data_IF_579307426791
#
_entry.id   IF_579307426791
#
_cell.length_a   1.000
_cell.length_b   1.000
_cell.length_c   1.000
_cell.angle_alpha   90.00
_cell.angle_beta   90.00
_cell.angle_gamma   90.00
#
_symmetry.space_group_name_H-M   'P 1'
#
loop_
_entity.id
_entity.type
_entity.pdbx_description
1 polymer ?
#
# COMPACT_ATOMS: atom_id res chain seq x y z
N UNK A 1 0.73 -21.01 -13.98
CA UNK A 1 0.91 -21.09 -12.58
C UNK A 1 -0.43 -21.34 -11.91
N UNK A 2 -1.03 -22.32 -11.20
CA UNK A 2 -1.99 -22.23 -10.23
C UNK A 2 -1.92 -21.79 -9.18
N UNK A 3 -2.51 -20.42 -8.78
CA UNK A 3 -2.03 -19.92 -7.67
C UNK A 3 -3.56 -19.86 -6.78
N UNK A 4 -3.87 -20.40 -5.22
CA UNK A 4 -4.69 -20.30 -4.14
C UNK A 4 -4.69 -19.06 -3.27
N UNK A 5 -5.60 -18.07 -3.11
CA UNK A 5 -5.64 -17.67 -1.97
C UNK A 5 -6.30 -17.99 -0.77
N UNK A 6 -6.18 -17.67 0.57
CA UNK A 6 -6.87 -18.05 1.53
C UNK A 6 -7.03 -16.64 2.26
N UNK A 7 -8.32 -16.22 2.29
CA UNK A 7 -8.97 -14.52 2.25
C UNK A 7 -8.03 -13.99 1.23
N UNK A 8 -8.77 -14.38 0.12
CA UNK A 8 -9.02 -13.99 -1.25
C UNK A 8 -9.57 -12.28 -0.99
N UNK A 9 -9.97 -12.10 -0.34
CA UNK A 9 -10.96 -10.66 -0.55
C UNK A 9 -10.50 -9.46 0.28
N UNK A 10 -9.50 -9.95 0.95
CA UNK A 10 -8.61 -8.87 1.77
C UNK A 10 -7.85 -8.31 0.59
N UNK A 11 -8.03 -6.65 1.40
CA UNK A 11 -7.89 -5.27 0.27
C UNK A 11 -6.61 -5.87 -0.35
N UNK A 12 -5.33 -6.41 0.47
CA UNK A 12 -3.64 -6.55 -0.18
C UNK A 12 -3.89 -8.08 -0.95
N UNK A 13 -4.61 -9.19 -1.02
CA UNK A 13 -4.58 -9.96 -1.23
C UNK A 13 -5.33 -10.32 -2.39
N UNK A 14 -6.35 -9.09 -2.77
CA UNK A 14 -7.27 -9.23 -3.82
C UNK A 14 -6.50 -8.10 -4.80
N UNK A 15 -5.88 -7.52 -4.43
CA UNK A 15 -4.90 -6.56 -5.88
C UNK A 15 -3.79 -7.53 -6.07
N UNK A 16 -3.20 -8.32 -5.30
CA UNK A 16 -2.36 -9.38 -5.85
C UNK A 16 -2.94 -10.92 -6.84
N UNK A 17 -3.84 -10.98 -6.29
CA UNK A 17 -4.78 -12.04 -6.99
C UNK A 17 -5.19 -11.45 -8.75
N UNK A 18 -5.22 -9.91 -8.41
CA UNK A 18 -5.92 -9.43 -9.53
C UNK A 18 -4.64 -9.20 -10.71
N UNK A 19 -3.65 -9.04 -10.20
CA UNK A 19 -2.34 -8.83 -10.76
C UNK A 19 -2.07 -10.26 -11.39
N UNK A 20 -1.97 -11.60 -10.41
CA UNK A 20 -1.82 -12.68 -10.60
C UNK A 20 -2.83 -13.50 -12.47
N UNK A 21 -3.87 -12.80 -11.88
CA UNK A 21 -5.02 -13.08 -13.57
C UNK A 21 -4.79 -12.56 -14.39
N UNK A 22 -4.43 -11.58 -14.58
CA UNK A 22 -3.54 -10.08 -15.60
C UNK A 22 -2.52 -10.48 -16.19
N UNK A 23 -1.69 -11.61 -15.60
CA UNK A 23 -0.53 -11.86 -15.99
C UNK A 23 -0.67 -14.12 -16.33
N UNK A 24 -2.14 -14.29 -16.18
CA UNK A 24 -2.47 -15.29 -17.46
C UNK A 24 -2.68 -16.12 -16.06
N UNK A 25 -2.08 -16.53 -15.03
CA UNK A 25 -2.33 -16.88 -13.83
C UNK A 25 -3.44 -17.77 -13.79
N UNK A 26 -3.45 -19.11 -13.64
CA UNK A 26 -4.90 -19.56 -12.84
C UNK A 26 -5.00 -19.20 -11.18
N UNK A 27 -5.99 -18.71 -11.16
CA UNK A 27 -6.59 -17.60 -9.45
C UNK A 27 -7.52 -18.91 -9.54
N UNK A 28 -7.69 -19.45 -7.52
CA UNK A 28 -9.07 -19.85 -7.04
C UNK A 28 -8.40 -18.99 -5.63
N UNK A 29 -9.57 -19.01 -4.97
CA UNK A 29 -9.16 -18.52 -3.59
C UNK A 29 -10.58 -19.07 -2.29
N UNK A 30 -10.77 -18.48 -1.07
CA UNK A 30 -11.61 -18.88 -0.43
C UNK A 30 -11.42 -17.13 0.60
N UNK A 31 -12.87 -17.13 0.92
CA UNK A 31 -13.29 -16.43 1.76
C UNK A 31 -14.06 -16.57 2.61
N UNK A 32 -14.95 -15.79 3.94
CA UNK A 32 -15.85 -16.14 4.79
C UNK A 32 -16.68 -15.28 4.91
N UNK A 33 -16.59 -14.52 3.67
CA UNK A 33 -18.06 -13.77 3.28
C UNK A 33 -17.72 -13.39 1.75
N UNK A 34 -18.86 -13.25 1.31
CA UNK A 34 -19.32 -12.38 0.08
C UNK A 34 -18.49 -10.77 0.19
N UNK A 35 -18.43 -10.13 -1.15
CA UNK A 35 -17.89 -8.91 -1.12
C UNK A 35 -17.78 -8.35 -2.56
N UNK A 36 -17.88 -7.15 -2.67
CA UNK A 36 -17.72 -6.32 -4.49
C UNK A 36 -16.70 -6.75 -4.71
N UNK A 37 -15.41 -7.39 -3.99
CA UNK A 37 -13.99 -7.52 -4.63
C UNK A 37 -14.16 -9.17 -4.75
N UNK A 38 -15.00 -10.09 -4.07
CA UNK A 38 -14.97 -11.36 -4.42
C UNK A 38 -15.95 -11.14 -5.66
N UNK A 39 -17.16 -10.66 -6.28
CA UNK A 39 -17.73 -10.33 -7.30
C UNK A 39 -16.51 -10.21 -8.76
N UNK A 40 -16.07 -9.40 -8.53
CA UNK A 40 -15.11 -8.17 -9.38
C UNK A 40 -13.86 -9.47 -9.36
N UNK A 41 -13.14 -10.15 -8.72
CA UNK A 41 -12.39 -11.04 -9.19
C UNK A 41 -12.80 -12.18 -9.60
N UNK A 42 -14.05 -12.79 -9.53
CA UNK A 42 -15.16 -14.14 -10.24
C UNK A 42 -15.51 -13.19 -11.63
N UNK A 43 -15.56 -11.81 -11.66
CA UNK A 43 -15.48 -11.26 -13.24
C UNK A 43 -13.92 -11.49 -14.21
N UNK A 44 -13.16 -11.48 -13.46
CA UNK A 44 -11.77 -11.65 -13.97
C UNK A 44 -11.59 -12.64 -14.13
N UNK A 45 -12.38 -14.19 -13.70
CA UNK A 45 -12.12 -15.56 -13.50
C UNK A 45 -11.54 -16.27 -12.76
N UNK A 46 -11.38 -15.93 -11.80
CA UNK A 46 -11.39 -16.53 -10.36
C UNK A 46 -11.96 -17.52 -9.91
N UNK A 47 -11.64 -18.49 -9.43
CA UNK A 47 -12.76 -19.22 -8.90
C UNK A 47 -12.47 -19.06 -7.18
N UNK A 48 -13.61 -18.75 -7.24
CA UNK A 48 -13.81 -18.32 -5.67
C UNK A 48 -14.53 -19.20 -4.70
N UNK A 49 -14.25 -19.68 -3.52
CA UNK A 49 -15.43 -20.16 -2.27
C UNK A 49 -15.34 -19.61 -1.65
N UNK A 50 -16.41 -19.12 -1.13
CA UNK A 50 -17.44 -18.59 0.04
C UNK A 50 -18.12 -19.23 1.18
N UNK A 51 -17.48 -18.59 2.59
CA UNK A 51 -18.27 -19.70 3.68
C UNK A 51 -16.92 -20.14 4.40
N UNK A 52 -17.15 -21.21 5.30
CA UNK A 52 -16.08 -21.44 6.23
C UNK A 52 -15.27 -22.15 5.34
N UNK A 53 -13.69 -21.87 5.74
CA UNK A 53 -12.58 -22.43 5.15
C UNK A 53 -12.93 -24.24 4.94
N UNK A 54 -12.46 -24.83 3.84
CA UNK A 54 -12.55 -26.25 3.92
C UNK A 54 -11.38 -26.88 3.13
N UNK A 55 -11.12 -27.99 2.98
CA UNK A 55 -9.81 -28.47 2.63
C UNK A 55 -10.55 -28.89 0.93
N UNK A 56 -11.48 -29.13 1.05
CA UNK A 56 -11.57 -29.52 -0.43
C UNK A 56 -11.80 -28.04 -1.43
N UNK A 57 -11.73 -26.54 -1.04
CA UNK A 57 -11.37 -25.85 -1.89
C UNK A 57 -9.43 -25.92 -2.34
N UNK A 58 -9.39 -26.56 -2.02
CA UNK A 58 -7.77 -27.09 -2.10
C UNK A 58 -7.72 -28.15 -3.02
N UNK A 59 -7.23 -27.89 -4.20
CA UNK A 59 -7.09 -28.64 -5.33
C UNK A 59 -5.72 -29.68 -5.43
N UNK A 60 -5.34 -30.57 -6.04
CA UNK A 60 -3.98 -31.22 -5.71
C UNK A 60 -3.33 -30.54 -7.00
N UNK A 61 -3.60 -29.77 -8.05
CA UNK A 61 -3.34 -29.20 -9.03
C UNK A 61 -2.18 -27.48 -8.64
N UNK A 62 -2.13 -27.29 -7.15
CA UNK A 62 -1.97 -25.75 -7.14
C UNK A 62 0.03 -25.96 -6.89
N UNK A 63 -0.03 -25.20 -7.49
CA UNK A 63 1.57 -24.44 -7.52
C UNK A 63 2.21 -23.69 -6.32
N UNK A 64 1.29 -22.59 -6.25
CA UNK A 64 1.34 -21.91 -4.85
C UNK A 64 0.02 -21.40 -3.74
N UNK A 65 0.27 -21.59 -2.57
CA UNK A 65 -0.78 -21.01 -1.64
C UNK A 65 -0.89 -19.92 -0.90
N UNK A 66 -1.05 -18.37 -1.12
CA UNK A 66 -0.90 -17.14 -0.79
C UNK A 66 -1.95 -16.83 0.33
N UNK A 67 -1.59 -16.98 1.67
CA UNK A 67 -2.63 -16.62 2.63
C UNK A 67 -2.41 -15.29 3.36
N UNK A 68 -3.28 -14.79 4.24
CA UNK A 68 -3.35 -13.16 4.87
C UNK A 68 -3.05 -13.60 6.07
N UNK A 69 -3.02 -12.66 6.95
CA UNK A 69 -2.49 -12.92 8.27
C UNK A 69 -3.60 -13.03 8.93
N UNK A 70 -5.14 -13.48 8.67
CA UNK A 70 -6.34 -13.89 9.35
C UNK A 70 -5.97 -15.40 9.09
N UNK A 71 -5.21 -15.70 7.85
CA UNK A 71 -5.41 -17.53 7.84
C UNK A 71 -4.36 -17.86 9.16
N UNK A 72 -5.13 -18.53 10.21
CA UNK A 72 -5.00 -19.13 11.34
C UNK A 72 -3.74 -20.58 10.49
N UNK A 73 -2.91 -20.98 11.95
CA UNK A 73 -2.21 -22.33 11.54
C UNK A 73 -3.34 -23.50 11.51
N UNK A 74 -4.35 -23.38 11.59
CA UNK A 74 -5.70 -24.46 11.75
C UNK A 74 -6.56 -24.24 10.44
N UNK A 75 -6.47 -23.08 9.93
CA UNK A 75 -6.99 -23.27 8.76
C UNK A 75 -6.46 -24.41 7.91
N UNK A 76 -8.22 -25.25 8.22
CA UNK A 76 -8.24 -26.49 6.97
C UNK A 76 -7.21 -26.77 5.31
N UNK A 77 -7.50 -25.34 4.89
CA UNK A 77 -6.88 -25.55 3.13
C UNK A 77 -5.20 -24.83 3.38
N UNK A 78 -4.35 -24.15 4.63
CA UNK A 78 -3.60 -24.45 4.93
C UNK A 78 -2.60 -25.39 5.21
N UNK A 79 -3.04 -26.17 6.00
CA UNK A 79 -2.96 -27.41 6.61
C UNK A 79 -3.06 -28.90 5.68
N UNK A 80 -3.66 -28.73 4.55
CA UNK A 80 -3.91 -29.61 3.51
C UNK A 80 -2.69 -29.12 2.67
N UNK A 81 -2.61 -28.05 1.89
CA UNK A 81 -1.31 -27.47 1.39
C UNK A 81 0.47 -27.66 1.84
N UNK A 82 0.50 -27.75 3.35
CA UNK A 82 1.25 -28.24 3.92
C UNK A 82 1.42 -29.57 3.93
N UNK A 83 0.39 -30.39 4.13
CA UNK A 83 0.90 -31.82 3.90
C UNK A 83 0.99 -32.12 2.12
N UNK A 84 0.88 -31.54 1.43
CA UNK A 84 0.75 -32.03 0.30
C UNK A 84 2.22 -31.35 -0.58
N UNK A 85 2.76 -30.57 0.57
CA UNK A 85 4.61 -29.96 0.53
C UNK A 85 4.17 -28.95 -0.75
N UNK A 86 3.17 -28.51 -0.93
CA UNK A 86 2.59 -27.01 -1.98
C UNK A 86 3.45 -25.65 -1.09
N UNK A 87 4.03 -24.87 -2.19
CA UNK A 87 4.39 -23.72 -1.22
C UNK A 87 3.65 -22.75 -1.13
N UNK A 88 4.10 -22.66 0.40
CA UNK A 88 2.95 -21.50 1.32
C UNK A 88 3.73 -19.94 1.13
N UNK A 89 2.72 -19.20 1.10
CA UNK A 89 3.99 -17.96 1.41
C UNK A 89 2.85 -17.03 1.89
N UNK A 90 2.66 -16.18 3.20
CA UNK A 90 1.96 -15.40 3.11
C UNK A 90 1.77 -14.15 2.26
N UNK A 91 0.63 -13.23 2.35
CA UNK A 91 0.46 -12.25 1.47
C UNK A 91 1.92 -11.55 1.37
N UNK A 92 2.60 -10.94 2.56
CA UNK A 92 3.57 -9.84 2.46
C UNK A 92 5.16 -10.59 1.67
N UNK A 93 5.16 -11.65 1.68
CA UNK A 93 6.15 -12.82 0.85
C UNK A 93 5.98 -12.64 -0.64
N UNK A 94 4.43 -13.24 -0.74
CA UNK A 94 4.30 -13.14 -2.22
C UNK A 94 4.16 -11.70 -3.06
N UNK A 95 3.78 -10.74 -2.12
CA UNK A 95 3.92 -9.31 -2.78
C UNK A 95 5.56 -9.05 -2.39
N UNK A 96 6.42 -9.16 -1.40
CA UNK A 96 8.08 -9.22 -1.91
C UNK A 96 8.51 -9.93 -2.92
N UNK A 97 8.20 -10.66 -3.20
CA UNK A 97 8.51 -11.02 -3.96
C UNK A 97 7.95 -10.98 -6.17
N UNK A 98 6.99 -9.88 -5.36
CA UNK A 98 6.72 -9.08 -6.97
C UNK A 98 7.58 -7.69 -6.65
N UNK A 99 7.86 -7.70 -5.64
CA UNK A 99 8.37 -6.33 -5.18
C UNK A 99 10.01 -6.31 -5.66
N UNK A 100 10.67 -7.30 -5.93
CA UNK A 100 12.06 -7.69 -6.58
C UNK A 100 11.88 -7.67 -7.90
N UNK A 101 11.08 -7.81 -8.54
CA UNK A 101 10.74 -7.89 -10.32
C UNK A 101 10.41 -6.70 -11.14
N UNK A 102 9.57 -5.93 -10.32
CA UNK A 102 9.03 -4.81 -10.62
C UNK A 102 10.03 -3.17 -10.36
N UNK A 103 9.78 -2.45 -10.82
CA UNK A 103 10.25 -0.90 -10.41
C UNK A 103 9.22 -0.62 -9.25
N UNK A 104 9.70 -0.53 -7.93
CA UNK A 104 8.56 -0.80 -6.91
C UNK A 104 8.75 0.37 -6.57
N UNK A 105 7.86 1.32 -5.87
CA UNK A 105 7.59 2.86 -5.01
C UNK A 105 6.63 2.25 -4.06
N UNK A 106 7.14 2.30 -2.91
CA UNK A 106 6.58 1.85 -1.65
C UNK A 106 6.26 2.73 -0.41
N UNK A 107 5.11 3.14 -0.18
CA UNK A 107 4.85 3.94 0.70
C UNK A 107 4.39 3.59 1.61
N UNK A 108 5.64 4.40 3.20
CA UNK A 108 5.34 3.23 4.29
C UNK A 108 5.45 4.60 5.61
N UNK A 109 5.37 4.25 6.64
CA UNK A 109 5.11 5.22 7.76
C UNK A 109 3.89 5.07 8.82
N UNK A 110 3.42 5.85 10.13
CA UNK A 110 2.40 5.22 10.51
C UNK A 110 0.89 6.13 10.11
N UNK A 111 0.85 6.89 9.72
CA UNK A 111 0.15 8.01 9.05
C UNK A 111 0.19 7.98 7.61
N UNK A 112 -0.81 8.45 6.66
CA UNK A 112 -1.21 9.09 5.88
C UNK A 112 -0.28 7.64 4.33
N UNK A 113 -0.17 6.62 4.87
CA UNK A 113 0.24 5.76 3.57
C UNK A 113 -0.64 6.14 2.46
N UNK A 114 -1.93 5.22 3.02
CA UNK A 114 -3.02 5.04 1.68
C UNK A 114 -2.81 6.34 0.93
N UNK A 115 -3.62 7.88 1.57
CA UNK A 115 -3.59 8.99 0.97
C UNK A 115 -3.00 8.92 0.17
N UNK A 116 -1.14 8.84 0.20
CA UNK A 116 -0.56 9.05 -0.21
C UNK A 116 0.14 8.38 -1.24
N UNK A 117 -0.54 6.96 -1.40
CA UNK A 117 -0.49 6.16 -2.20
C UNK A 117 -1.10 6.51 -3.14
N UNK A 118 -2.40 6.85 -2.83
CA UNK A 118 -3.52 7.21 -3.65
C UNK A 118 -3.70 8.60 -4.75
N UNK A 119 -2.65 9.29 -4.00
CA UNK A 119 -1.84 10.79 -4.82
C UNK A 119 -1.31 10.18 -6.26
N UNK A 120 -0.21 9.61 -5.53
CA UNK A 120 0.43 9.20 -5.73
C UNK A 120 0.81 8.30 -7.38
N UNK A 121 -0.29 7.15 -6.94
CA UNK A 121 -1.10 6.71 -8.22
C UNK A 121 -1.84 7.40 -9.26
N UNK A 122 -2.71 8.31 -8.94
CA UNK A 122 -3.23 9.36 -9.82
C UNK A 122 -2.04 10.27 -11.09
N UNK A 123 -0.83 10.77 -10.03
CA UNK A 123 0.06 11.34 -10.87
C UNK A 123 0.72 10.72 -11.97
N UNK A 124 0.80 9.05 -11.56
CA UNK A 124 1.52 8.15 -12.01
C UNK A 124 0.66 7.97 -13.38
N UNK A 125 -0.87 7.56 -13.17
CA UNK A 125 -1.49 7.46 -14.10
C UNK A 125 -1.52 8.79 -14.85
N UNK A 126 -1.60 10.07 -14.74
CA UNK A 126 -1.51 11.29 -15.39
C UNK A 126 -0.70 11.26 -16.27
N UNK A 127 0.70 11.18 -15.59
CA UNK A 127 2.15 11.04 -16.28
C UNK A 127 2.33 9.98 -17.39
N UNK A 128 0.89 9.15 -17.76
CA UNK A 128 0.80 8.04 -18.91
C UNK A 128 1.92 6.72 -18.15
N UNK A 129 2.55 7.00 -17.31
CA UNK A 129 3.29 5.83 -16.24
C UNK A 129 2.86 4.49 -16.46
N UNK A 130 1.53 4.35 -16.33
CA UNK A 130 0.46 2.86 -16.43
C UNK A 130 1.18 2.27 -15.32
N UNK A 131 1.43 2.56 -14.32
CA UNK A 131 1.51 1.51 -12.66
C UNK A 131 0.70 0.58 -12.38
N UNK A 132 0.52 -0.58 -11.92
CA UNK A 132 0.24 -1.61 -11.38
C UNK A 132 0.62 -0.42 -9.64
N UNK A 133 -0.67 -0.78 -9.49
CA UNK A 133 -1.49 -0.78 -8.27
C UNK A 133 -1.78 -0.85 -6.71
N UNK A 134 -1.12 -1.54 -5.45
CA UNK A 134 -1.70 -2.13 -4.93
C UNK A 134 -2.17 -1.61 -3.53
N UNK A 135 -2.96 -0.87 -3.22
CA UNK A 135 -3.39 0.14 -1.75
C UNK A 135 -4.34 -0.54 -0.66
N UNK A 136 -4.02 -0.07 0.20
CA UNK A 136 -5.13 -0.84 1.74
C UNK A 136 -6.14 -0.03 1.72
N UNK A 137 -6.87 0.93 0.66
CA UNK A 137 -8.21 1.49 0.54
C UNK A 137 -9.04 1.34 -0.60
N UNK A 138 -10.33 1.42 -0.90
CA UNK A 138 -11.02 1.90 -2.33
C UNK A 138 -10.57 3.00 -2.90
N UNK A 139 -10.25 3.36 -3.84
CA UNK A 139 -10.54 4.83 -4.75
C UNK A 139 -11.53 4.58 -5.41
N UNK A 140 -11.87 5.89 -5.34
CA UNK A 140 -13.40 5.91 -6.33
C UNK A 140 -12.95 6.19 -8.06
N UNK A 141 -11.36 6.90 -7.79
CA UNK A 141 -10.93 6.56 -9.41
C UNK A 141 -11.00 5.84 -10.50
N UNK A 142 -10.72 4.23 -9.13
CA UNK A 142 -10.83 3.87 -10.04
C UNK A 142 -11.91 2.63 -9.96
N UNK A 143 -13.23 3.04 -9.44
CA UNK A 143 -14.67 2.64 -9.37
C UNK A 143 -14.69 1.61 -8.56
N UNK A 144 -14.28 2.17 -7.60
CA UNK A 144 -14.00 1.94 -5.87
C UNK A 144 -13.48 0.85 -5.64
N UNK A 145 -12.42 0.14 -6.35
CA UNK A 145 -11.04 -0.76 -6.40
C UNK A 145 -10.48 -0.21 -5.52
N UNK A 146 -9.35 -1.41 -4.95
CA UNK A 146 -8.35 -1.02 -4.08
C UNK A 146 -6.73 -1.25 -4.71
N UNK A 147 -7.37 -1.69 -6.05
CA UNK A 147 -5.91 -2.44 -7.22
C UNK A 147 -6.34 -2.21 -8.61
N UNK A 148 -5.28 -1.59 -8.95
CA UNK A 148 -5.42 -1.51 -10.90
C UNK A 148 -4.14 -2.04 -11.34
N UNK A 149 -4.64 -3.02 -12.44
CA UNK A 149 -3.12 -3.58 -13.22
C UNK A 149 -2.88 -2.40 -14.15
N UNK A 150 -1.55 -2.32 -14.53
CA UNK A 150 -1.05 -1.55 -15.32
C UNK A 150 0.03 -2.38 -16.32
N UNK A 151 0.23 -1.51 -17.52
CA UNK A 151 1.24 -2.26 -18.33
C UNK A 151 2.65 -2.21 -18.13
N UNK A 152 3.10 -1.66 -17.15
CA UNK A 152 4.14 -0.62 -16.96
C UNK A 152 5.51 -1.59 -16.18
N UNK A 153 6.45 -1.32 -16.41
CA UNK A 153 7.33 -1.79 -14.74
C UNK A 153 6.75 -1.06 -13.65
N UNK A 154 6.18 -0.39 -13.33
CA UNK A 154 5.80 0.49 -11.87
C UNK A 154 4.71 -0.43 -11.61
N UNK A 155 5.32 -0.64 -10.01
CA UNK A 155 4.30 -0.99 -9.36
C UNK A 155 4.61 0.19 -8.00
N UNK A 156 3.56 0.48 -7.60
CA UNK A 156 3.06 1.12 -6.73
C UNK A 156 2.13 0.55 -5.16
N UNK A 157 3.33 0.77 -4.45
CA UNK A 157 2.37 -0.48 -2.91
C UNK A 157 2.23 0.72 -1.77
N UNK A 158 1.37 0.57 -1.22
CA UNK A 158 1.42 0.68 0.26
C UNK A 158 1.70 -0.75 1.19
N UNK A 159 3.00 0.17 2.07
CA UNK A 159 3.57 -0.82 2.59
C UNK A 159 3.69 -0.73 4.34
N UNK A 160 3.02 -1.53 4.69
CA UNK A 160 2.63 -1.70 5.55
C UNK A 160 3.30 -2.34 6.85
N UNK A 161 3.28 -1.74 8.05
CA UNK A 161 4.56 -1.69 8.94
C UNK A 161 3.84 -2.43 9.95
N UNK A 162 2.69 -2.99 10.45
CA UNK A 162 1.89 -3.92 11.10
C UNK A 162 2.86 -5.49 10.79
N UNK A 163 2.93 -5.78 12.21
CA UNK A 163 4.11 -7.27 11.97
C UNK A 163 4.89 -7.22 11.64
N UNK A 164 6.07 -6.12 11.03
CA UNK A 164 7.11 -5.78 10.25
C UNK A 164 7.01 -6.62 8.90
N UNK A 165 5.47 -6.89 8.67
CA UNK A 165 5.39 -7.25 7.06
C UNK A 165 6.14 -6.80 5.80
N UNK A 166 6.67 -5.79 6.03
CA UNK A 166 7.01 -4.22 4.84
C UNK A 166 8.97 -4.65 5.17
N UNK A 167 8.80 -6.03 5.87
CA UNK A 167 10.38 -6.36 5.95
C UNK A 167 10.99 -7.56 4.38
N UNK A 168 9.48 -7.50 4.19
CA UNK A 168 9.21 -8.55 2.73
C UNK A 168 9.69 -7.95 1.57
N UNK A 169 9.72 -6.63 1.16
CA UNK A 169 9.62 -5.54 -0.08
C UNK A 169 10.66 -5.25 0.26
N UNK A 170 11.48 -5.01 -1.11
CA UNK A 170 12.53 -4.74 -2.04
C UNK A 170 11.92 -3.35 -3.03
N UNK A 171 11.97 -2.22 -2.50
CA UNK A 171 11.56 -1.41 -3.47
C UNK A 171 12.96 -0.61 -4.33
N UNK A 172 12.52 0.63 -5.31
CA UNK A 172 13.70 1.21 -5.72
C UNK A 172 13.10 2.57 -5.11
N UNK A 173 11.66 2.68 -4.78
CA UNK A 173 11.75 4.38 -4.24
C UNK A 173 10.95 3.79 -2.56
N UNK A 174 11.83 4.65 -1.72
CA UNK A 174 10.37 4.40 -0.56
C UNK A 174 10.21 5.54 0.40
N UNK A 175 8.74 6.10 0.17
CA UNK A 175 8.32 7.52 0.29
C UNK A 175 7.86 7.06 2.21
N UNK A 176 8.61 7.86 3.34
CA UNK A 176 8.49 7.50 4.32
C UNK A 176 8.04 8.73 5.10
N UNK A 177 7.17 8.84 5.63
CA UNK A 177 5.67 9.42 6.10
C UNK A 177 5.84 10.37 7.21
N UNK A 178 6.12 9.48 8.32
CA UNK A 178 6.43 9.68 9.60
C UNK A 178 6.57 8.18 10.50
N UNK A 179 7.08 8.45 11.57
CA UNK A 179 7.27 7.22 12.48
C UNK A 179 6.90 8.07 13.49
N UNK A 180 5.81 7.01 14.62
CA UNK A 180 5.40 7.70 15.65
C UNK A 180 4.90 5.78 16.42
N UNK A 181 4.88 5.63 17.78
CA UNK A 181 4.89 4.90 18.76
C UNK A 181 3.31 4.15 18.18
N UNK A 182 2.99 2.94 17.58
CA UNK A 182 1.97 2.21 16.80
C UNK A 182 2.27 1.09 17.31
N UNK A 183 0.72 0.17 17.17
CA UNK A 183 1.14 -1.48 17.01
C UNK A 183 1.70 -2.08 18.04
N UNK A 184 2.06 -1.24 19.34
CA UNK A 184 2.76 -1.54 20.62
C UNK A 184 2.22 -3.44 21.33
N UNK A 185 1.62 -3.94 20.64
CA UNK A 185 1.24 -4.96 20.81
C UNK A 185 1.78 -6.40 19.80
N UNK A 186 2.78 -5.85 18.79
CA UNK A 186 3.68 -6.19 17.92
C UNK A 186 5.24 -5.39 18.47
N UNK A 187 5.33 -4.47 18.25
CA UNK A 187 6.21 -3.42 18.53
C UNK A 187 6.55 -3.43 19.99
N UNK A 188 8.03 -3.38 20.41
CA UNK A 188 8.12 -3.19 22.15
C UNK A 188 8.08 -1.78 22.63
N UNK A 189 8.65 -0.60 22.01
CA UNK A 189 8.79 0.89 21.83
C UNK A 189 9.00 1.17 20.75
N UNK A 190 9.19 2.39 21.23
CA UNK A 190 9.70 3.30 19.65
C UNK A 190 11.30 3.07 18.97
N UNK A 191 11.77 2.34 19.86
CA UNK A 191 13.51 2.00 19.66
C UNK A 191 13.22 0.82 18.66
N UNK A 192 12.40 0.07 19.23
CA UNK A 192 12.41 -1.33 18.47
C UNK A 192 11.82 -0.86 17.31
N UNK A 193 10.43 -0.01 16.84
CA UNK A 193 10.06 0.37 15.49
C UNK A 193 10.99 1.39 14.58
N UNK A 194 11.53 1.96 15.41
CA UNK A 194 13.29 2.39 14.90
C UNK A 194 14.11 1.64 14.32
N UNK A 195 14.14 0.65 14.98
CA UNK A 195 15.26 -0.10 14.51
C UNK A 195 14.70 -0.83 13.14
N UNK A 196 13.48 -1.29 13.44
CA UNK A 196 12.90 -2.19 12.28
C UNK A 196 12.62 -1.25 10.92
N UNK A 197 12.07 0.08 11.11
CA UNK A 197 11.86 1.01 9.82
C UNK A 197 13.69 0.91 9.36
N UNK A 198 14.70 1.76 10.46
CA UNK A 198 15.85 1.24 9.79
C UNK A 198 16.80 0.16 9.08
N UNK A 199 15.85 -1.11 9.29
CA UNK A 199 16.37 -2.23 8.56
C UNK A 199 15.29 -2.52 7.48
N UNK A 200 13.82 -1.86 7.37
CA UNK A 200 13.25 -1.87 6.03
C UNK A 200 13.83 -0.98 5.08
N UNK A 201 14.68 0.52 5.63
CA UNK A 201 15.26 1.19 4.65
C UNK A 201 16.11 0.66 3.96
N UNK A 202 16.77 0.04 4.89
CA UNK A 202 18.01 -1.06 4.24
C UNK A 202 17.78 -1.95 2.54
N UNK A 203 16.72 -2.16 2.45
CA UNK A 203 16.12 -3.21 1.77
C UNK A 203 15.94 -2.12 0.25
N UNK A 204 16.40 -0.76 0.40
CA UNK A 204 16.49 -0.03 -0.45
C UNK A 204 17.45 -0.44 -1.67
N UNK A 205 17.11 -0.86 -2.92
CA UNK A 205 17.84 -1.60 -4.30
C UNK A 205 18.57 -0.28 -4.28
N UNK A 206 20.07 -0.96 -4.97
CA UNK A 206 21.13 -0.13 -5.43
C UNK A 206 20.85 0.74 -6.08
N UNK A 207 21.12 2.31 -5.57
CA UNK A 207 20.47 3.51 -6.69
C UNK A 207 19.65 3.91 -6.54
N UNK A 208 18.48 3.14 -5.27
CA UNK A 208 17.13 4.05 -5.18
C UNK A 208 17.29 4.74 -4.11
N UNK A 209 15.66 5.78 -3.70
CA UNK A 209 15.84 6.92 -3.24
C UNK A 209 14.97 6.81 -1.99
N UNK A 210 15.13 7.26 -0.84
CA UNK A 210 14.72 7.51 0.29
C UNK A 210 14.02 8.79 0.15
N UNK A 211 12.63 8.47 0.11
CA UNK A 211 11.55 10.21 0.07
C UNK A 211 11.15 10.26 1.49
N UNK A 212 11.77 10.57 2.20
CA UNK A 212 11.48 11.22 3.78
C UNK A 212 11.12 12.42 4.20
N UNK A 213 10.31 12.35 5.38
CA UNK A 213 9.46 13.89 5.84
C UNK A 213 10.75 13.91 6.84
N UNK A 214 11.05 15.32 6.27
CA UNK A 214 12.21 16.20 7.16
C UNK A 214 11.34 17.26 8.22
N UNK A 215 10.33 16.59 8.31
CA UNK A 215 9.62 17.43 9.32
C UNK A 215 9.16 16.67 10.91
N UNK A 216 9.30 15.31 10.60
CA UNK A 216 9.38 14.44 11.43
C UNK A 216 10.65 14.01 12.05
N UNK A 217 10.49 13.86 13.39
CA UNK A 217 11.95 14.09 14.46
C UNK A 217 12.62 12.99 14.48
N UNK A 218 11.53 11.91 14.22
CA UNK A 218 12.21 10.48 14.13
C UNK A 218 12.64 9.68 13.18
N UNK A 219 12.05 10.16 12.07
CA UNK A 219 13.04 10.01 10.71
C UNK A 219 13.88 10.52 10.72
N UNK A 220 14.42 11.84 11.30
CA UNK A 220 15.98 12.55 10.91
C UNK A 220 16.89 11.77 11.89
N UNK A 221 16.41 11.21 12.95
CA UNK A 221 17.29 10.38 13.66
C UNK A 221 17.69 8.67 13.04
N UNK A 222 16.75 8.34 12.21
CA UNK A 222 17.07 7.42 11.36
C UNK A 222 18.60 7.45 10.94
N UNK A 223 20.17 6.52 11.77
CA UNK A 223 21.28 6.62 11.31
C UNK A 223 21.30 5.18 10.38
N UNK A 224 22.20 5.58 9.50
CA UNK A 224 22.18 4.22 8.57
C UNK A 224 23.97 4.23 8.92
N UNK A 225 24.38 2.98 9.02
CA UNK A 225 25.93 2.19 9.32
C UNK A 225 26.83 2.61 8.17
N UNK A 226 26.99 3.00 7.01
CA UNK A 226 27.78 3.10 6.31
C UNK A 226 27.19 4.66 5.88
N UNK A 227 28.52 5.77 6.03
CA UNK A 227 28.66 6.85 5.87
C UNK A 227 28.43 7.29 4.52
N UNK A 228 28.51 6.54 3.43
CA UNK A 228 27.47 6.56 2.12
C UNK A 228 26.36 5.58 2.20
N UNK A 229 25.54 5.74 2.40
CA UNK A 229 24.53 4.58 1.86
C UNK A 229 24.42 4.53 0.19
N UNK A 230 23.89 3.22 -0.07
CA UNK A 230 24.16 2.68 -1.34
C UNK A 230 22.80 3.21 -2.40
N UNK A 231 21.95 4.62 -2.10
CA UNK A 231 20.69 4.45 -1.91
C UNK A 231 20.56 6.11 -1.63
N UNK A 232 19.97 7.27 -2.45
CA UNK A 232 20.05 8.70 -2.08
C UNK A 232 18.92 9.04 -1.64
N UNK A 233 18.85 10.32 -0.43
CA UNK A 233 17.89 10.50 0.33
C UNK A 233 17.87 12.24 -0.24
N UNK A 234 16.17 12.42 -0.46
CA UNK A 234 15.64 13.62 -0.86
C UNK A 234 14.60 13.71 0.35
N UNK A 235 14.87 14.98 1.03
CA UNK A 235 13.44 15.37 2.10
C UNK A 235 12.78 16.12 1.63
N UNK A 236 11.60 15.94 1.71
CA UNK A 236 10.42 16.85 1.48
C UNK A 236 10.30 17.77 2.98
N UNK A 237 9.20 18.77 3.16
CA UNK A 237 8.81 19.34 4.34
C UNK A 237 7.84 20.58 3.78
N UNK A 238 7.14 20.45 4.82
CA UNK A 238 5.87 21.82 4.65
C UNK A 238 6.64 23.14 4.88
N UNK A 239 8.06 23.49 5.09
CA UNK A 239 8.38 24.80 5.03
C UNK A 239 8.83 24.87 3.35
N UNK A 240 8.48 24.16 2.99
CA UNK A 240 8.93 24.30 0.75
C UNK A 240 7.95 25.66 0.62
N UNK A 241 8.91 25.95 -0.28
CA UNK A 241 7.73 26.96 -1.01
C UNK A 241 6.53 26.11 -1.78
N UNK A 242 6.48 25.34 -2.14
CA UNK A 242 5.02 24.19 -2.71
C UNK A 242 4.20 23.86 -1.82
N UNK A 243 4.25 24.14 -0.45
CA UNK A 243 3.11 24.12 0.38
C UNK A 243 1.67 24.73 0.15
N UNK A 244 1.91 26.19 -0.15
CA UNK A 244 0.80 26.94 -0.18
C UNK A 244 0.49 26.61 -1.49
N UNK A 245 1.27 26.19 -2.39
CA UNK A 245 0.95 26.42 -3.87
C UNK A 245 -0.44 24.85 -3.72
N UNK A 246 -0.02 23.80 -3.12
CA UNK A 246 -0.38 22.96 -3.19
C UNK A 246 -1.86 22.79 -1.97
N UNK A 247 -1.25 23.57 -1.23
CA UNK A 247 -2.80 23.99 -0.36
C UNK A 247 -3.96 24.60 -0.79
N UNK A 248 -3.78 24.96 -2.07
CA UNK A 248 -4.26 25.73 -2.99
C UNK A 248 -4.86 24.83 -3.97
N UNK A 249 -3.80 23.86 -4.45
CA UNK A 249 -4.68 22.73 -5.44
C UNK A 249 -5.57 21.91 -5.04
N UNK A 250 -5.16 21.26 -4.07
CA UNK A 250 -6.15 20.13 -3.17
C UNK A 250 -7.56 20.19 -2.91
N UNK A 251 -7.90 19.44 -3.11
CA UNK A 251 -9.11 19.13 -2.99
C UNK A 251 -9.61 18.70 -1.49
N UNK A 252 -8.62 18.21 -0.91
CA UNK A 252 -8.98 17.43 0.77
C UNK A 252 -8.48 18.48 1.32
N UNK A 253 -8.91 18.97 2.83
CA UNK A 253 -8.38 19.02 3.74
C UNK A 253 -7.12 19.01 4.49
N UNK A 254 -6.20 20.51 5.62
CA UNK A 254 -5.33 19.82 6.24
C UNK A 254 -4.00 19.35 5.99
N UNK A 255 -3.39 20.24 6.68
CA UNK A 255 -1.62 20.25 6.40
C UNK A 255 -0.99 19.18 6.56
N UNK A 256 -1.68 18.08 6.75
CA UNK A 256 -0.98 16.45 6.65
C UNK A 256 -1.25 15.87 5.11
N UNK A 257 -2.56 16.03 4.29
CA UNK A 257 -2.80 16.33 3.10
C UNK A 257 -2.21 16.85 2.58
N UNK A 258 -1.29 18.51 2.83
CA UNK A 258 -0.69 19.13 1.68
C UNK A 258 0.99 18.43 2.02
N UNK A 259 1.27 17.64 3.40
CA UNK A 259 2.53 17.18 3.39
C UNK A 259 2.77 15.89 2.98
N UNK A 260 1.58 15.07 2.43
CA UNK A 260 0.82 13.96 1.61
C UNK A 260 1.55 14.40 0.05
N UNK A 261 1.37 15.31 -0.58
CA UNK A 261 1.29 15.86 -1.89
C UNK A 261 2.37 16.15 -1.86
N UNK A 262 3.26 16.68 -1.21
CA UNK A 262 4.73 17.26 -1.30
C UNK A 262 5.54 15.52 -1.44
N UNK A 263 5.25 14.71 -0.42
CA UNK A 263 6.08 13.72 -0.83
C UNK A 263 5.77 12.66 -1.62
N UNK A 264 4.51 12.93 -2.42
CA UNK A 264 4.14 12.56 -3.99
C UNK A 264 4.78 13.60 -5.13
N UNK A 265 4.74 14.80 -4.93
CA UNK A 265 5.68 16.17 -5.40
C UNK A 265 7.11 15.71 -5.76
N UNK A 266 7.74 15.27 -5.08
CA UNK A 266 9.10 14.68 -4.54
C UNK A 266 9.34 13.82 -5.45
N UNK A 267 8.28 12.34 -5.28
CA UNK A 267 8.87 10.98 -5.93
C UNK A 267 8.45 11.26 -7.83
N UNK A 268 7.56 12.21 -8.12
CA UNK A 268 7.18 12.76 -9.60
C UNK A 268 8.70 13.37 -9.71
N UNK A 269 9.04 14.72 -9.26
CA UNK A 269 10.75 14.81 -9.72
C UNK A 269 11.24 13.73 -9.75
N UNK A 270 11.70 13.10 -9.02
CA UNK A 270 12.59 11.90 -8.90
C UNK A 270 12.66 10.92 -10.30
N UNK A 271 10.71 10.81 -10.77
CA UNK A 271 10.84 10.14 -12.28
C UNK A 271 10.56 11.10 -13.38
N UNK A 272 10.85 12.48 -12.89
CA UNK A 272 11.39 13.21 -14.04
C UNK A 272 10.05 13.51 -14.55
N UNK A 273 8.70 13.70 -13.71
CA UNK A 273 7.43 13.97 -14.29
C UNK A 273 7.17 15.44 -13.84
N UNK A 274 6.73 16.70 -15.20
CA UNK A 274 6.51 18.01 -15.18
C UNK A 274 5.51 18.32 -13.59
N UNK A 275 6.36 19.29 -13.28
CA UNK A 275 5.22 19.53 -11.87
C UNK A 275 3.97 19.97 -12.88
N UNK A 276 3.47 20.40 -13.98
CA UNK A 276 2.46 20.93 -14.34
C UNK A 276 1.35 19.39 -14.31
N UNK A 277 1.87 18.49 -14.46
CA UNK A 277 1.15 17.14 -15.05
C UNK A 277 0.83 16.94 -13.38
N UNK A 278 1.87 16.45 -12.71
CA UNK A 278 2.04 16.41 -10.78
C UNK A 278 0.82 17.25 -10.04
N UNK A 279 0.63 18.87 -10.50
CA UNK A 279 -0.35 19.60 -9.81
C UNK A 279 -1.83 19.38 -10.61
N UNK A 280 -2.01 19.16 -11.53
CA UNK A 280 -2.73 18.87 -12.58
C UNK A 280 -3.55 17.49 -12.41
N UNK A 281 -2.83 16.31 -11.99
CA UNK A 281 -3.42 15.20 -11.37
C UNK A 281 -3.98 15.01 -9.64
N UNK A 282 -3.12 16.46 -8.60
CA UNK A 282 -3.72 16.29 -7.51
C UNK A 282 -5.19 17.48 -7.19
N UNK A 283 -5.15 18.50 -8.14
CA UNK A 283 -6.34 18.93 -8.31
C UNK A 283 -7.54 17.95 -8.53
N UNK A 284 -7.35 17.09 -8.98
CA UNK A 284 -8.30 16.30 -9.28
C UNK A 284 -8.17 14.85 -8.03
N UNK A 285 -7.48 15.24 -7.17
CA UNK A 285 -7.55 14.13 -6.55
C UNK A 285 -8.86 14.76 -5.24
N UNK A 286 -9.94 13.44 -4.58
CA UNK A 286 -11.17 13.72 -4.33
C UNK A 286 -11.32 13.01 -2.83
N UNK A 287 -10.11 12.75 -2.38
CA UNK A 287 -10.14 11.88 -0.88
C UNK A 287 -10.14 10.57 -1.66
N UNK A 288 -9.86 9.82 -0.35
CA UNK A 288 -9.71 8.08 -0.33
C UNK A 288 -10.99 8.06 0.46
N UNK A 289 -11.58 6.47 0.47
CA UNK A 289 -12.84 6.01 1.12
C UNK A 289 -12.20 5.91 2.48
N UNK A 290 -13.26 6.56 3.38
CA UNK A 290 -13.12 6.61 5.11
C UNK A 290 -12.04 7.47 5.50
N UNK A 291 -11.63 8.80 4.72
CA UNK A 291 -10.26 9.32 4.99
C UNK A 291 -10.68 11.04 4.77
N UNK A 292 -11.56 11.45 5.90
CA UNK A 292 -12.51 12.78 6.01
C UNK A 292 -13.10 12.46 4.43
N UNK A 293 -13.97 11.70 4.35
CA UNK A 293 -14.80 11.59 2.98
C UNK A 293 -16.04 12.11 3.09
N UNK A 294 -16.29 12.94 2.14
CA UNK A 294 -17.69 13.77 2.36
C UNK A 294 -18.27 12.58 2.30
N UNK A 295 -20.03 12.72 3.18
CA UNK A 295 -20.67 11.67 2.92
C UNK A 295 -22.31 12.19 2.11
N UNK A 296 -22.26 14.05 2.56
CA UNK A 296 -23.49 14.31 2.25
C UNK A 296 -23.71 15.40 3.48
N UNK A 297 -24.61 16.03 3.07
CA UNK A 297 -25.77 17.20 3.84
C UNK A 297 -26.90 16.64 4.54
N UNK A 298 -26.83 16.91 6.21
CA UNK A 298 -28.31 16.13 6.93
C UNK A 298 -28.56 17.03 7.97
N UNK A 299 -30.28 18.07 7.57
CA UNK A 299 -30.46 19.31 8.11
C UNK A 299 -29.23 20.61 8.12
N UNK A 300 -28.51 20.71 7.09
CA UNK A 300 -27.67 21.88 6.99
C UNK A 300 -25.96 21.36 7.41
N UNK A 301 -25.90 20.29 8.49
CA UNK A 301 -24.75 19.85 8.71
C UNK A 301 -24.12 18.79 7.28
N UNK A 302 -22.76 19.58 7.62
CA UNK A 302 -22.00 18.36 6.51
C UNK A 302 -21.78 16.95 7.13
N UNK A 303 -21.90 16.13 6.56
CA UNK A 303 -21.21 14.46 7.13
C UNK A 303 -20.07 14.31 6.55
N UNK A 304 -19.06 13.83 7.58
CA UNK A 304 -17.28 13.33 7.26
C UNK A 304 -17.83 11.95 7.61
N UNK A 305 -16.58 10.81 7.21
CA UNK A 305 -16.59 9.68 7.44
C UNK A 305 -14.84 9.70 7.42
N UNK A 306 -14.46 9.21 8.98
CA UNK A 306 -13.08 9.15 8.72
C UNK A 306 -12.41 7.79 9.55
N UNK A 307 -11.23 7.57 9.02
CA UNK A 307 -11.02 6.02 9.48
C UNK A 307 -9.96 6.55 11.17
N UNK A 308 -9.32 7.50 11.22
CA UNK A 308 -8.88 8.00 12.60
C UNK A 308 -8.92 8.18 13.54
N UNK A 309 -8.12 7.09 14.02
CA UNK A 309 -8.35 5.75 15.20
C UNK A 309 -7.17 6.07 16.10
N UNK A 310 -5.75 6.46 15.90
CA UNK A 310 -4.50 6.89 16.76
C UNK A 310 -5.03 8.44 17.10
N UNK A 311 -4.56 9.18 18.13
CA UNK A 311 -4.86 10.25 18.64
C UNK A 311 -4.23 11.41 17.63
N UNK A 312 -3.36 11.71 16.97
CA UNK A 312 -2.92 12.04 15.82
C UNK A 312 -3.66 12.19 14.71
N UNK A 313 -3.86 11.03 14.23
CA UNK A 313 -4.99 11.20 13.18
C UNK A 313 -6.47 12.14 13.58
N UNK A 314 -6.66 11.46 14.96
CA UNK A 314 -7.92 12.20 15.45
C UNK A 314 -7.65 13.86 15.54
N UNK A 315 -6.50 14.38 16.09
CA UNK A 315 -6.21 15.56 16.14
C UNK A 315 -5.90 16.14 14.54
N UNK A 316 -5.93 15.46 13.69
CA UNK A 316 -5.62 15.81 12.66
C UNK A 316 -7.02 16.16 11.26
N UNK A 317 -8.04 15.90 11.88
CA UNK A 317 -9.55 15.80 11.70
C UNK A 317 -10.24 16.52 11.95
#
# INVERSE_FOLDING_TARGET
MKIHFIGIGGIGASGLAGFCLSKGHEVSGSDLSDSQIIKALKKQGAKIFVGPHDSANLTNRVDLVVYTAAATPDNPELKKAKKLGIKCQSYAEALGDLTKRMFTIAVSGMHGKSTTTAMLALVLEKAGLDPTVIVGTRLREWGNRNFRVGKSKYLVIEADEYNASFLNYWPQIIVLTNIEEEHLDYYKDLKHIMAVFKKYVSHLRKGGVLVANGDDSNISKLEFQNAKPQFKIQNYSMKQLEFERLGKVLKVTGEHNISNALAVLTVARILKIPDKITYGALSRFRGTWRRMEYKGLVNGAKIYDDYGHHPTEIKAT
#
